data_IF_804559190938
#
_entry.id   IF_804559190938
#
_cell.length_a   1.000
_cell.length_b   1.000
_cell.length_c   1.000
_cell.angle_alpha   90.00
_cell.angle_beta   90.00
_cell.angle_gamma   90.00
#
_symmetry.space_group_name_H-M   'P 1'
#
loop_
_entity.id
_entity.type
_entity.pdbx_description
1 polymer ?
#
# COMPACT_ATOMS: atom_id res chain seq x y z
N UNK A 1 30.89 41.19 -3.63
CA UNK A 1 31.14 40.11 -3.55
C UNK A 1 29.74 39.03 -3.08
N UNK A 2 28.76 39.12 -4.15
CA UNK A 2 27.77 38.43 -3.20
C UNK A 2 27.82 36.98 -2.83
N UNK A 3 28.11 36.18 -1.98
CA UNK A 3 27.72 35.06 -1.87
C UNK A 3 26.17 34.01 -2.34
N UNK A 4 26.43 33.42 -2.95
CA UNK A 4 25.55 32.59 -3.76
C UNK A 4 25.35 31.50 -2.82
N UNK A 5 24.49 31.66 -2.17
CA UNK A 5 23.83 30.19 -1.67
C UNK A 5 23.79 28.85 -2.10
N UNK A 6 24.64 28.12 -2.55
CA UNK A 6 24.73 26.49 -2.39
C UNK A 6 23.60 26.24 -1.81
N UNK A 7 21.72 26.34 -2.50
CA UNK A 7 21.42 25.21 -1.59
C UNK A 7 21.90 23.81 -2.01
N UNK A 8 21.77 23.26 -0.37
CA UNK A 8 22.14 21.87 -0.42
C UNK A 8 21.34 20.95 -1.12
N UNK A 9 22.24 20.01 -1.80
CA UNK A 9 21.02 18.92 -2.17
C UNK A 9 19.29 18.68 -1.30
N UNK A 10 19.72 18.76 -0.29
CA UNK A 10 18.36 18.15 0.10
C UNK A 10 17.21 19.12 0.64
N UNK A 11 17.85 20.34 0.17
CA UNK A 11 16.35 21.19 -0.21
C UNK A 11 15.73 21.00 -1.27
N UNK A 12 15.65 20.50 -1.94
CA UNK A 12 14.65 19.59 -3.09
C UNK A 12 13.90 18.34 -2.52
N UNK A 13 14.02 17.62 -1.77
CA UNK A 13 13.63 16.37 -0.82
C UNK A 13 12.04 16.99 0.16
N UNK A 14 11.20 16.49 -0.13
CA UNK A 14 9.91 16.82 0.82
C UNK A 14 10.12 15.58 1.87
N UNK A 15 10.30 16.18 2.77
CA UNK A 15 9.97 15.73 4.16
C UNK A 15 9.13 14.62 4.61
N UNK A 16 7.99 15.33 3.88
CA UNK A 16 6.61 14.48 4.56
C UNK A 16 6.45 13.87 3.80
N UNK A 17 7.14 13.49 2.55
CA UNK A 17 6.45 12.51 1.84
C UNK A 17 7.52 10.90 2.23
N UNK A 18 8.83 11.27 2.67
CA UNK A 18 9.69 10.09 3.27
C UNK A 18 9.07 10.21 4.43
N UNK A 19 8.63 10.54 5.54
CA UNK A 19 7.88 10.42 6.60
C UNK A 19 7.21 9.54 6.35
N UNK A 20 5.60 10.24 6.01
CA UNK A 20 4.82 8.89 5.60
C UNK A 20 4.91 8.11 5.15
N UNK A 21 5.60 7.75 4.32
CA UNK A 21 6.29 6.30 3.33
C UNK A 21 7.18 5.47 4.48
N UNK A 22 7.85 6.19 5.26
CA UNK A 22 7.94 5.30 6.33
C UNK A 22 7.91 5.11 7.68
N UNK A 23 6.46 5.43 8.32
CA UNK A 23 5.42 5.32 8.88
C UNK A 23 4.57 4.17 7.79
N UNK A 24 3.91 4.09 6.94
CA UNK A 24 3.34 3.21 6.12
C UNK A 24 3.93 1.65 6.22
N UNK A 25 5.25 1.94 5.95
CA UNK A 25 6.63 1.01 5.85
C UNK A 25 6.28 0.13 7.39
N UNK A 26 6.39 0.79 8.55
CA UNK A 26 6.19 0.41 9.52
C UNK A 26 4.72 -0.64 10.28
N UNK A 27 3.99 0.10 9.71
CA UNK A 27 2.29 0.06 10.05
C UNK A 27 2.41 -1.03 8.97
N UNK A 28 2.71 -1.23 7.60
CA UNK A 28 2.86 -2.70 6.90
C UNK A 28 3.20 -3.46 7.49
N UNK A 29 4.30 -3.93 8.30
CA UNK A 29 5.38 -4.99 8.89
C UNK A 29 4.48 -5.44 9.76
N UNK A 30 3.35 -4.50 10.78
CA UNK A 30 2.44 -5.26 11.38
C UNK A 30 0.78 -5.68 10.88
N UNK A 31 0.74 -5.78 9.57
CA UNK A 31 -0.02 -6.86 9.02
C UNK A 31 0.55 -8.15 9.11
N UNK A 32 1.77 -7.94 8.37
CA UNK A 32 2.63 -9.45 7.70
C UNK A 32 2.81 -10.24 8.92
N UNK A 33 3.46 -9.21 10.33
CA UNK A 33 3.19 -10.00 11.47
C UNK A 33 2.23 -10.64 12.03
N UNK A 34 1.09 -9.89 11.93
CA UNK A 34 -0.44 -10.50 12.90
C UNK A 34 -0.63 -11.85 11.64
N UNK A 35 -0.67 -11.73 10.41
CA UNK A 35 -1.07 -13.28 9.60
C UNK A 35 0.28 -14.20 9.71
N UNK A 36 1.24 -13.70 10.03
CA UNK A 36 2.13 -15.02 10.09
C UNK A 36 2.34 -15.36 11.68
N UNK A 37 2.20 -14.85 13.03
CA UNK A 37 2.49 -14.77 14.17
C UNK A 37 1.02 -15.10 14.86
N UNK A 38 0.12 -14.41 14.54
CA UNK A 38 -1.57 -14.45 15.13
C UNK A 38 -2.53 -14.42 14.30
N UNK A 39 -2.49 -15.92 13.03
CA UNK A 39 -3.53 -15.53 12.50
C UNK A 39 -4.77 -15.94 13.69
N UNK A 40 -5.97 -15.28 12.28
CA UNK A 40 -7.78 -16.17 12.90
C UNK A 40 -7.97 -16.66 12.22
N UNK A 41 -9.20 -17.89 12.63
CA UNK A 41 -9.95 -18.21 11.92
C UNK A 41 -10.92 -17.69 11.50
N UNK A 42 -11.60 -16.36 10.95
CA UNK A 42 -11.83 -15.51 10.66
C UNK A 42 -11.66 -14.45 10.29
N UNK A 43 -12.06 -13.58 9.41
CA UNK A 43 -11.45 -12.03 8.78
C UNK A 43 -11.37 -11.09 10.24
N UNK A 44 -10.16 -10.24 10.18
CA UNK A 44 -10.37 -9.41 11.41
C UNK A 44 -11.04 -8.51 11.06
N UNK A 45 -11.74 -7.94 10.15
CA UNK A 45 -12.55 -7.21 9.89
C UNK A 45 -14.37 -7.33 9.97
N UNK A 46 -14.64 -9.05 10.31
CA UNK A 46 -15.69 -9.51 10.65
C UNK A 46 -15.88 -8.88 11.84
N UNK A 47 -16.65 -7.98 12.03
CA UNK A 47 -17.41 -7.29 13.21
C UNK A 47 -18.48 -8.39 14.08
N UNK A 48 -18.79 -9.60 13.39
CA UNK A 48 -19.59 -10.08 14.44
C UNK A 48 -18.74 -10.98 15.35
N UNK A 49 -17.28 -11.05 15.13
CA UNK A 49 -16.65 -11.87 15.76
C UNK A 49 -15.67 -11.52 16.35
N UNK A 50 -14.16 -10.01 15.15
CA UNK A 50 -13.31 -10.10 15.61
C UNK A 50 -13.55 -8.65 16.71
N UNK A 51 -13.08 -8.67 17.78
CA UNK A 51 -12.41 -7.42 18.87
C UNK A 51 -12.00 -6.36 17.99
N UNK A 52 -12.57 -5.33 19.12
CA UNK A 52 -12.68 -3.72 18.28
C UNK A 52 -10.70 -3.39 18.12
N UNK A 53 -10.05 -4.22 19.71
CA UNK A 53 -8.39 -4.57 18.63
C UNK A 53 -8.25 -4.99 17.83
N UNK A 54 -8.48 -5.95 17.36
CA UNK A 54 -8.58 -6.55 16.61
C UNK A 54 -8.99 -6.06 14.91
N UNK A 55 -9.77 -5.10 14.76
CA UNK A 55 -10.54 -4.67 13.76
C UNK A 55 -9.28 -3.20 13.46
N UNK A 56 -9.65 -2.78 14.49
CA UNK A 56 -8.78 -1.46 14.77
C UNK A 56 -6.79 -1.93 14.22
N UNK A 57 -6.45 -2.73 14.32
CA UNK A 57 -5.02 -3.51 14.03
C UNK A 57 -5.23 -3.61 12.98
N UNK A 58 -6.12 -4.05 11.94
CA UNK A 58 -6.25 -4.55 11.03
C UNK A 58 -6.44 -3.54 9.86
N UNK A 59 -7.71 -2.50 10.67
CA UNK A 59 -7.94 -1.21 10.01
C UNK A 59 -6.81 -0.14 9.89
N UNK A 60 -6.04 -0.03 10.66
CA UNK A 60 -4.95 0.71 10.58
C UNK A 60 -3.66 0.31 9.16
N UNK A 61 -3.95 -0.89 8.98
CA UNK A 61 -2.89 -1.58 7.93
C UNK A 61 -3.57 -1.03 6.62
N UNK A 62 -4.94 -1.05 6.39
CA UNK A 62 -5.46 -0.66 5.10
C UNK A 62 -5.05 0.71 4.45
N UNK A 63 -4.07 1.47 5.04
CA UNK A 63 -3.73 2.47 4.85
C UNK A 63 -2.18 2.67 3.56
N UNK A 64 -1.83 1.33 3.87
CA UNK A 64 -0.59 1.06 3.10
C UNK A 64 -0.94 1.09 1.50
N UNK A 65 -1.57 0.40 0.91
CA UNK A 65 -1.51 0.05 -0.42
C UNK A 65 -1.62 1.36 -1.07
N UNK A 66 -3.24 2.21 -0.38
CA UNK A 66 -3.43 3.32 -1.46
C UNK A 66 -2.21 4.65 -1.67
N UNK A 67 -1.74 4.81 0.02
CA UNK A 67 -0.72 5.56 0.19
C UNK A 67 0.83 5.03 -0.39
N UNK A 68 1.58 3.78 -0.52
CA UNK A 68 2.00 3.43 -1.55
C UNK A 68 1.60 3.98 -3.11
N UNK A 69 0.83 3.24 -3.73
CA UNK A 69 0.34 3.74 -5.28
C UNK A 69 0.75 5.22 -5.34
N UNK A 70 0.19 5.84 -4.38
CA UNK A 70 -0.36 7.41 -4.58
C UNK A 70 0.95 7.90 -4.28
N UNK A 71 2.02 7.64 -3.48
CA UNK A 71 3.25 8.42 -3.31
C UNK A 71 4.45 7.71 -4.58
N UNK A 72 4.01 6.43 -5.26
CA UNK A 72 4.76 6.49 -6.44
C UNK A 72 4.37 7.42 -7.49
N UNK A 73 2.94 7.19 -7.75
CA UNK A 73 3.05 8.47 -8.55
C UNK A 73 3.33 9.96 -8.33
N UNK A 74 3.21 10.45 -7.57
CA UNK A 74 4.05 12.06 -6.63
C UNK A 74 5.16 11.85 -6.67
N UNK A 75 5.66 10.38 -6.92
CA UNK A 75 7.46 10.20 -6.68
C UNK A 75 7.90 10.26 -7.78
N UNK A 76 7.27 9.93 -9.03
CA UNK A 76 7.36 9.83 -10.43
C UNK A 76 7.17 11.69 -11.08
N UNK A 77 6.18 12.33 -10.20
CA UNK A 77 6.47 13.75 -11.05
C UNK A 77 7.40 14.69 -9.85
N UNK A 78 8.03 14.29 -9.10
CA UNK A 78 8.82 14.72 -8.30
C UNK A 78 10.11 14.43 -9.11
N UNK A 79 10.29 13.04 -9.11
CA UNK A 79 11.49 12.84 -10.44
C UNK A 79 11.65 13.69 -11.91
N UNK A 80 10.84 13.76 -12.55
CA UNK A 80 11.28 14.64 -13.93
C UNK A 80 10.76 16.04 -13.38
N UNK A 81 10.37 16.71 -12.38
CA UNK A 81 10.93 18.05 -11.68
C UNK A 81 11.86 18.37 -11.22
N UNK A 82 12.60 17.09 -10.64
CA UNK A 82 14.19 17.33 -9.81
C UNK A 82 14.87 16.96 -11.12
N UNK A 83 15.16 16.18 -11.73
CA UNK A 83 16.24 15.99 -12.65
C UNK A 83 16.09 16.62 -14.00
N UNK A 84 14.85 17.32 -13.87
CA UNK A 84 14.54 17.82 -15.63
C UNK A 84 14.80 17.12 -16.62
N UNK A 85 14.47 15.82 -16.18
CA UNK A 85 14.16 14.75 -17.71
C UNK A 85 13.23 15.24 -18.90
N UNK A 86 13.73 14.35 -19.80
CA UNK A 86 12.36 14.50 -20.73
C UNK A 86 10.96 13.80 -20.52
N UNK A 87 9.90 14.05 -21.05
CA UNK A 87 8.74 12.65 -20.77
C UNK A 87 9.38 11.23 -21.23
N UNK A 88 10.08 11.65 -22.26
CA UNK A 88 10.36 10.39 -23.15
C UNK A 88 11.35 9.40 -21.88
N UNK A 89 12.37 9.92 -21.28
CA UNK A 89 12.68 9.69 -20.18
C UNK A 89 12.35 9.14 -19.06
N UNK A 90 11.38 10.01 -18.30
CA UNK A 90 10.27 9.80 -17.42
C UNK A 90 9.61 8.35 -17.28
N UNK A 91 9.27 8.26 -19.30
CA UNK A 91 8.64 7.34 -19.85
C UNK A 91 8.65 5.65 -19.99
N UNK A 92 10.22 5.58 -19.74
CA UNK A 92 11.05 4.63 -20.38
C UNK A 92 11.32 3.95 -18.89
N UNK A 93 12.08 5.14 -17.92
CA UNK A 93 11.97 4.83 -16.55
C UNK A 93 10.97 4.28 -15.82
N UNK A 94 9.88 4.50 -16.39
CA UNK A 94 8.20 4.29 -15.77
C UNK A 94 8.07 2.64 -15.91
N UNK A 95 8.60 2.53 -17.45
CA UNK A 95 8.07 1.14 -18.26
C UNK A 95 9.09 -0.16 -17.28
N UNK A 96 10.39 0.30 -17.52
CA UNK A 96 11.72 -0.25 -16.94
C UNK A 96 11.43 -0.84 -15.59
N UNK A 97 10.99 -0.14 -14.52
CA UNK A 97 10.64 -0.37 -13.75
C UNK A 97 9.44 -0.70 -12.94
N UNK A 98 8.59 -0.58 -14.06
CA UNK A 98 7.58 -1.12 -13.65
C UNK A 98 7.39 -2.67 -14.15
N UNK A 99 7.82 -2.62 -15.54
CA UNK A 99 8.06 -4.51 -15.33
C UNK A 99 8.84 -5.33 -14.61
N UNK A 100 9.84 -4.44 -13.71
CA UNK A 100 10.96 -4.89 -12.98
C UNK A 100 9.89 -5.43 -11.57
N UNK A 101 9.44 -4.14 -10.88
CA UNK A 101 8.18 -4.52 -9.93
C UNK A 101 7.19 -5.81 -10.40
N UNK A 102 6.75 -6.08 -11.48
CA UNK A 102 5.65 -7.05 -11.69
C UNK A 102 6.30 -8.50 -11.62
N UNK A 103 7.62 -8.60 -12.89
CA UNK A 103 8.46 -9.27 -12.44
C UNK A 103 8.69 -9.82 -11.08
N UNK A 104 8.94 -9.09 -10.06
CA UNK A 104 9.35 -9.39 -8.73
C UNK A 104 8.56 -9.82 -7.61
N UNK A 105 7.13 -9.61 -8.41
CA UNK A 105 5.98 -9.64 -7.98
C UNK A 105 5.80 -11.17 -7.96
N UNK A 106 5.36 -11.91 -9.12
CA UNK A 106 5.24 -13.03 -10.02
C UNK A 106 6.10 -13.80 -9.48
N UNK A 107 7.73 -13.47 -9.48
CA UNK A 107 8.55 -14.59 -8.90
C UNK A 107 8.93 -14.73 -7.09
N UNK A 108 9.77 -13.46 -6.81
CA UNK A 108 10.56 -13.18 -5.98
C UNK A 108 9.03 -13.15 -4.28
N UNK A 109 8.62 -12.55 -4.45
CA UNK A 109 7.25 -12.04 -3.53
C UNK A 109 6.41 -13.12 -3.38
N UNK A 110 5.76 -13.47 -4.25
CA UNK A 110 5.14 -15.13 -4.39
C UNK A 110 5.73 -16.22 -3.89
N UNK A 111 7.40 -16.31 -3.87
CA UNK A 111 7.57 -17.31 -3.45
C UNK A 111 8.22 -16.57 -1.76
N UNK A 112 8.06 -15.68 -1.62
CA UNK A 112 8.44 -15.33 -0.08
C UNK A 112 7.01 -15.78 1.03
N UNK A 113 5.93 -15.59 0.65
CA UNK A 113 4.52 -15.71 0.63
C UNK A 113 4.13 -17.24 1.47
N UNK A 114 5.44 -18.21 0.39
CA UNK A 114 4.76 -19.83 0.70
C UNK A 114 6.44 -20.35 0.98
N UNK A 115 7.13 -19.87 0.91
CA UNK A 115 8.82 -20.46 0.95
C UNK A 115 8.42 -21.75 0.10
N UNK A 116 7.73 -21.74 -1.18
CA UNK A 116 7.12 -22.50 -2.25
C UNK A 116 6.56 -21.61 -3.58
N UNK A 117 6.35 -22.26 -4.33
CA UNK A 117 5.83 -21.62 -5.53
C UNK A 117 4.38 -22.62 -6.04
N UNK A 118 3.71 -22.39 -5.06
CA UNK A 118 2.22 -23.28 -5.06
C UNK A 118 1.70 -22.39 -5.47
N UNK A 119 1.76 -21.14 -5.96
CA UNK A 119 0.88 -19.55 -6.46
C UNK A 119 1.20 -18.65 -6.65
N UNK A 120 0.84 -18.24 -7.48
CA UNK A 120 0.80 -16.52 -7.99
C UNK A 120 0.33 -15.96 -7.25
N UNK A 121 0.72 -14.48 -6.20
CA UNK A 121 -0.26 -13.92 -6.05
C UNK A 121 -0.23 -12.25 -6.18
N UNK A 122 -0.57 -12.09 -6.89
CA UNK A 122 -0.70 -10.67 -7.70
C UNK A 122 -1.53 -9.67 -6.78
N UNK A 123 -0.31 -8.71 -5.80
CA UNK A 123 -0.66 -7.70 -5.07
C UNK A 123 -0.03 -6.50 -5.00
N UNK A 124 0.65 -5.88 -4.09
CA UNK A 124 1.05 -4.73 -4.29
C UNK A 124 2.32 -4.13 -5.59
N UNK A 125 3.33 -4.88 -5.56
CA UNK A 125 4.29 -4.85 -6.43
C UNK A 125 3.50 -4.75 -8.00
N UNK A 126 2.56 -5.64 -8.03
CA UNK A 126 1.88 -6.05 -9.39
C UNK A 126 1.02 -4.53 -9.55
N UNK A 127 0.26 -4.42 -8.98
CA UNK A 127 -0.35 -2.92 -8.95
C UNK A 127 0.25 -1.96 -9.12
N UNK A 128 1.35 -1.50 -8.00
CA UNK A 128 2.84 -0.70 -8.82
C UNK A 128 3.07 -0.84 -9.78
N UNK A 129 3.57 -2.18 -10.28
CA UNK A 129 4.06 -2.17 -11.54
C UNK A 129 3.50 -1.48 -13.01
N UNK A 130 2.23 -2.34 -12.83
CA UNK A 130 1.22 -1.90 -14.08
C UNK A 130 0.95 -0.50 -13.94
N UNK A 131 0.07 0.06 -12.70
CA UNK A 131 0.24 1.49 -12.51
C UNK A 131 1.12 2.46 -13.10
N UNK A 132 2.26 2.08 -12.94
CA UNK A 132 3.91 2.87 -13.38
C UNK A 132 3.79 2.43 -15.27
N UNK A 133 3.69 1.23 -15.85
CA UNK A 133 3.52 1.23 -17.18
C UNK A 133 2.23 2.03 -18.06
N UNK A 134 0.92 1.87 -17.23
CA UNK A 134 -0.26 2.43 -17.48
C UNK A 134 0.20 4.26 -17.10
N UNK A 135 1.14 5.00 -16.65
CA UNK A 135 1.34 6.03 -16.54
C UNK A 135 1.89 6.16 -17.22
N UNK A 136 3.06 5.65 -18.02
CA UNK A 136 4.02 6.15 -18.78
C UNK A 136 3.18 6.15 -20.22
N UNK A 137 1.94 5.77 -20.28
CA UNK A 137 1.22 5.79 -21.08
C UNK A 137 0.22 7.41 -21.53
N UNK A 138 -0.25 7.26 -20.39
CA UNK A 138 -0.84 8.49 -19.74
C UNK A 138 -0.30 9.86 -20.04
N UNK A 139 1.52 10.02 -19.61
CA UNK A 139 2.09 10.93 -19.97
C UNK A 139 2.35 11.67 -21.59
N UNK A 140 1.39 10.99 -22.30
CA UNK A 140 1.29 11.89 -23.45
C UNK A 140 0.36 12.49 -23.68
N UNK A 141 -0.51 12.52 -22.48
CA UNK A 141 -1.63 13.76 -22.11
C UNK A 141 -1.21 14.85 -21.61
N UNK A 142 -2.08 15.88 -21.81
CA UNK A 142 -1.66 16.61 -20.58
C UNK A 142 -2.26 16.32 -19.28
N UNK A 143 -1.65 17.50 -18.45
CA UNK A 143 -2.55 16.48 -17.28
C UNK A 143 -3.60 16.85 -16.51
N UNK A 144 -4.76 17.62 -17.05
CA UNK A 144 -6.08 17.99 -16.47
C UNK A 144 -6.04 16.60 -17.49
N UNK A 145 -6.08 15.85 -18.82
CA UNK A 145 -6.66 15.35 -19.02
C UNK A 145 -5.85 13.62 -18.43
N UNK A 146 -5.26 14.15 -17.51
CA UNK A 146 -4.79 12.43 -16.78
C UNK A 146 -5.36 12.17 -15.30
N UNK A 147 -5.66 13.33 -15.28
CA UNK A 147 -6.49 13.66 -13.85
C UNK A 147 -7.91 13.51 -14.00
N UNK A 148 -8.78 13.55 -15.17
CA UNK A 148 -9.75 13.24 -15.27
C UNK A 148 -9.48 11.69 -15.35
N UNK A 149 -9.23 11.25 -16.38
CA UNK A 149 -8.96 9.78 -16.26
C UNK A 149 -8.95 9.00 -15.21
N UNK A 150 -7.68 9.77 -14.03
CA UNK A 150 -7.92 9.27 -12.71
C UNK A 150 -9.15 9.29 -11.99
N UNK A 151 -9.71 10.28 -12.39
CA UNK A 151 -11.24 10.39 -11.36
C UNK A 151 -12.36 9.51 -12.03
N UNK A 152 -12.24 9.47 -13.27
CA UNK A 152 -13.28 8.47 -13.89
C UNK A 152 -12.69 6.97 -13.25
N UNK A 153 -11.94 6.83 -13.13
CA UNK A 153 -11.16 5.39 -12.88
C UNK A 153 -12.01 5.28 -11.27
N UNK A 154 -11.06 5.66 -10.38
CA UNK A 154 -11.37 6.06 -8.75
C UNK A 154 -12.66 6.03 -8.86
N UNK A 155 -13.70 7.21 -9.21
CA UNK A 155 -15.29 6.87 -8.66
C UNK A 155 -15.95 6.68 -10.06
N UNK A 156 -15.64 6.02 -10.76
CA UNK A 156 -16.17 5.19 -11.68
C UNK A 156 -16.39 3.70 -11.75
N UNK A 157 -15.38 3.29 -11.02
CA UNK A 157 -15.11 1.41 -11.15
C UNK A 157 -16.47 1.01 -10.59
N UNK A 158 -16.73 1.36 -9.23
CA UNK A 158 -17.36 0.78 -8.47
C UNK A 158 -18.89 0.75 -9.14
N UNK A 159 -19.02 1.06 -10.37
CA UNK A 159 -20.58 0.74 -11.09
C UNK A 159 -20.44 -0.49 -11.82
N UNK A 160 -19.24 -0.89 -11.58
CA UNK A 160 -19.10 -2.61 -12.31
C UNK A 160 -18.90 -3.05 -11.20
N UNK A 161 -19.41 -3.23 -9.61
CA UNK A 161 -19.43 -3.89 -8.98
C UNK A 161 -20.34 -5.34 -9.00
N UNK A 162 -21.82 -4.99 -9.89
CA UNK A 162 -22.48 -5.71 -10.44
C UNK A 162 -22.61 -6.95 -11.29
N UNK A 163 -20.51 -6.95 -12.11
CA UNK A 163 -20.49 -7.77 -13.15
C UNK A 163 -19.15 -8.40 -12.25
N UNK A 164 -19.70 -9.81 -12.25
CA UNK A 164 -18.76 -10.80 -11.62
C UNK A 164 -17.86 -11.81 -12.78
N UNK A 165 -16.82 -12.29 -12.20
CA UNK A 165 -15.46 -12.97 -13.10
C UNK A 165 -16.23 -13.74 -13.36
N UNK A 166 -17.32 -14.65 -13.11
CA UNK A 166 -17.82 -16.01 -13.33
C UNK A 166 -18.69 -15.76 -14.67
N UNK A 167 -18.95 -14.65 -14.94
CA UNK A 167 -20.03 -14.30 -16.24
C UNK A 167 -19.25 -14.36 -17.15
N UNK A 168 -17.97 -13.66 -17.20
CA UNK A 168 -17.35 -13.45 -18.33
C UNK A 168 -16.38 -15.30 -18.70
N UNK A 169 -17.21 -16.29 -18.08
CA UNK A 169 -16.32 -17.42 -18.67
C UNK A 169 -14.35 -17.69 -18.97
N UNK A 170 -14.30 -18.09 -20.16
CA UNK A 170 -12.72 -18.07 -20.23
C UNK A 170 -11.35 -16.82 -19.83
N UNK A 171 -12.65 -15.66 -20.19
CA UNK A 171 -12.01 -14.40 -19.77
C UNK A 171 -12.07 -14.02 -18.25
N UNK A 172 -12.41 -14.74 -17.22
CA UNK A 172 -12.83 -15.06 -15.89
C UNK A 172 -11.63 -13.80 -14.86
N UNK A 173 -10.31 -14.82 -15.36
CA UNK A 173 -8.91 -14.17 -14.70
C UNK A 173 -8.72 -12.55 -15.88
N UNK A 174 -8.94 -12.53 -16.71
CA UNK A 174 -8.99 -10.94 -17.09
C UNK A 174 -9.86 -10.12 -16.60
N UNK A 175 -11.01 -10.43 -16.27
CA UNK A 175 -11.89 -9.53 -15.29
C UNK A 175 -11.09 -9.39 -13.88
N UNK A 176 -10.79 -10.51 -13.09
CA UNK A 176 -9.93 -10.42 -11.70
C UNK A 176 -8.81 -9.24 -11.82
N UNK A 177 -8.49 -9.77 -13.10
CA UNK A 177 -7.11 -8.48 -13.43
C UNK A 177 -7.54 -7.02 -13.49
N UNK A 178 -8.65 -6.88 -13.89
CA UNK A 178 -9.19 -5.61 -14.31
C UNK A 178 -9.86 -4.89 -13.00
N UNK A 179 -11.14 -6.01 -12.44
CA UNK A 179 -11.75 -4.86 -11.56
C UNK A 179 -11.84 -5.67 -9.96
N UNK A 180 -12.19 -6.77 -10.66
CA UNK A 180 -12.44 -8.02 -9.00
C UNK A 180 -11.56 -8.47 -8.54
N UNK A 181 -11.43 -9.18 -7.36
CA UNK A 181 -10.75 -9.82 -6.76
C UNK A 181 -11.27 -11.05 -7.13
N UNK A 182 -10.26 -12.13 -7.47
CA UNK A 182 -10.04 -13.00 -8.38
C UNK A 182 -8.98 -14.33 -7.56
N UNK A 183 -9.36 -15.74 -7.46
CA UNK A 183 -8.96 -16.63 -6.91
C UNK A 183 -9.28 -18.34 -7.77
N UNK A 184 -8.18 -18.66 -8.26
CA UNK A 184 -8.44 -19.75 -9.42
C UNK A 184 -7.47 -20.88 -9.10
N UNK A 185 -7.79 -22.06 -8.93
CA UNK A 185 -7.07 -22.96 -9.15
C UNK A 185 -6.67 -23.94 -9.90
N UNK A 186 -5.62 -23.12 -10.78
CA UNK A 186 -5.29 -23.61 -12.52
C UNK A 186 -5.13 -25.05 -12.43
N UNK A 187 -4.23 -25.65 -10.88
CA UNK A 187 -3.82 -27.21 -11.42
C UNK A 187 -4.11 -27.60 -9.73
N UNK A 188 -3.90 -28.85 -9.37
CA UNK A 188 -4.01 -29.29 -7.94
C UNK A 188 -2.94 -28.71 -6.69
N UNK A 189 -1.60 -28.11 -7.63
CA UNK A 189 -0.33 -28.10 -6.67
C UNK A 189 -0.15 -26.44 -7.12
N UNK A 190 -0.75 -25.61 -8.30
CA UNK A 190 -0.71 -24.35 -8.21
C UNK A 190 -1.78 -23.57 -8.39
N UNK A 191 -2.36 -22.44 -7.97
CA UNK A 191 -3.31 -21.36 -7.95
C UNK A 191 -3.22 -19.87 -8.56
N UNK A 192 -3.86 -19.16 -8.79
CA UNK A 192 -3.55 -17.64 -8.98
C UNK A 192 -4.29 -17.07 -8.31
N UNK A 193 -3.45 -15.88 -7.32
CA UNK A 193 -4.81 -15.20 -6.51
C UNK A 193 -4.83 -13.70 -7.25
N UNK A 194 -5.70 -13.01 -7.94
CA UNK A 194 -5.58 -11.14 -8.16
C UNK A 194 -5.65 -10.90 -6.82
N UNK A 195 -5.03 -10.33 -6.06
CA UNK A 195 -5.64 -9.37 -4.94
C UNK A 195 -5.96 -7.86 -5.03
N UNK A 196 -5.02 -7.60 -6.37
CA UNK A 196 -5.18 -5.57 -6.63
C UNK A 196 -5.57 -6.09 -7.95
N UNK A 197 -6.85 -5.44 -8.27
CA UNK A 197 -7.56 -5.43 -9.86
C UNK A 197 -6.86 -4.16 -9.90
N UNK A 198 -6.50 -3.87 -11.21
CA UNK A 198 -5.49 -2.76 -11.92
C UNK A 198 -6.30 -1.04 -11.79
N UNK A 199 -7.41 -1.26 -12.25
CA UNK A 199 -8.34 0.45 -12.87
C UNK A 199 -8.09 1.07 -11.85
N UNK A 200 -8.73 0.77 -10.35
CA UNK A 200 -8.49 1.62 -9.19
C UNK A 200 -7.24 1.91 -8.57
N UNK A 201 -6.25 1.11 -8.61
CA UNK A 201 -4.76 1.77 -8.58
C UNK A 201 -4.18 1.86 -9.97
N UNK A 202 -4.62 2.42 -10.80
CA UNK A 202 -4.06 3.35 -11.72
C UNK A 202 -4.10 4.53 -11.97
N UNK A 203 -5.57 4.55 -12.14
CA UNK A 203 -6.41 6.03 -11.08
C UNK A 203 -5.44 6.39 -10.19
N UNK A 204 -5.47 5.79 -8.98
CA UNK A 204 -4.72 6.41 -7.76
C UNK A 204 -3.32 7.12 -7.95
N UNK A 205 -2.66 6.14 -8.69
CA UNK A 205 -1.35 6.43 -9.04
C UNK A 205 -1.31 7.62 -10.21
N UNK A 206 -1.83 7.88 -10.95
CA UNK A 206 -2.42 8.92 -12.00
C UNK A 206 -3.00 10.23 -11.28
N UNK A 207 -3.50 9.99 -10.13
CA UNK A 207 -3.76 11.16 -9.39
C UNK A 207 -2.66 11.69 -8.26
N UNK A 208 -1.87 10.73 -7.75
CA UNK A 208 -0.53 11.14 -7.26
C UNK A 208 0.19 11.20 -8.06
N UNK A 209 0.11 11.44 -9.44
CA UNK A 209 1.30 12.35 -9.93
C UNK A 209 0.77 13.91 -10.65
N UNK A 210 -0.71 13.51 -10.13
CA UNK A 210 -0.95 15.19 -10.73
C UNK A 210 -0.86 15.87 -8.91
N UNK A 211 -1.08 15.22 -7.99
CA UNK A 211 -0.95 15.70 -6.52
C UNK A 211 0.71 16.10 -6.22
N UNK A 212 1.85 15.31 -7.19
CA UNK A 212 3.03 16.74 -7.54
C UNK A 212 3.24 17.57 -7.29
N UNK A 213 2.03 18.14 -8.26
CA UNK A 213 2.19 19.35 -8.90
C UNK A 213 1.84 20.36 -7.91
N UNK A 214 1.07 19.98 -6.64
CA UNK A 214 0.63 20.84 -5.56
C UNK A 214 2.33 20.78 -4.42
N UNK A 215 2.77 19.45 -4.52
CA UNK A 215 4.07 19.76 -3.83
C UNK A 215 4.90 21.06 -4.24
N UNK A 216 4.41 21.18 -5.16
CA UNK A 216 5.74 22.38 -6.23
C UNK A 216 5.14 23.94 -5.32
N UNK A 217 4.26 24.06 -4.64
CA UNK A 217 3.14 25.39 -4.37
C UNK A 217 4.18 25.81 -3.21
N UNK A 218 4.07 27.44 -2.65
CA UNK A 218 4.75 27.79 -1.37
C UNK A 218 4.06 26.87 -0.11
N UNK A 219 4.75 26.84 0.71
CA UNK A 219 4.24 25.84 1.70
C UNK A 219 3.07 26.53 2.35
N UNK A 220 2.94 27.47 2.82
CA UNK A 220 1.89 28.06 3.41
C UNK A 220 0.47 27.68 2.32
N UNK A 221 0.51 28.39 1.44
CA UNK A 221 -0.74 27.62 -0.13
C UNK A 221 -0.69 25.87 0.19
N UNK A 222 0.00 25.12 -0.05
CA UNK A 222 0.21 23.77 -0.17
C UNK A 222 -0.27 22.98 0.98
N UNK A 223 0.00 23.58 2.27
CA UNK A 223 -0.80 23.22 3.28
C UNK A 223 -2.01 23.60 3.42
N UNK A 224 -2.38 24.54 3.03
CA UNK A 224 -4.14 24.82 2.80
C UNK A 224 -4.74 23.82 2.20
N UNK A 225 -4.24 23.64 0.92
CA UNK A 225 -4.54 23.03 -0.07
C UNK A 225 -5.00 21.06 0.34
N UNK A 226 -3.75 20.93 0.73
CA UNK A 226 -3.62 19.06 1.38
C UNK A 226 -4.40 19.23 2.61
N UNK A 227 -4.97 20.07 3.27
CA UNK A 227 -5.66 20.05 4.63
C UNK A 227 -7.26 20.17 3.77
N UNK A 228 -7.37 21.72 2.95
CA UNK A 228 -8.79 21.25 1.96
C UNK A 228 -9.20 20.33 1.59
N UNK A 229 -8.27 19.70 0.39
CA UNK A 229 -8.90 18.14 -0.48
C UNK A 229 -8.80 17.03 0.76
N UNK A 230 -7.57 17.22 2.03
CA UNK A 230 -8.00 16.11 2.91
C UNK A 230 -9.08 15.96 3.52
N UNK A 231 -9.80 17.30 4.25
CA UNK A 231 -10.91 17.01 4.40
C UNK A 231 -12.30 17.08 3.46
N UNK A 232 -11.99 17.96 2.35
CA UNK A 232 -13.53 16.82 1.41
C UNK A 232 -13.28 15.60 1.19
N UNK A 233 -12.57 15.36 1.09
CA UNK A 233 -12.36 13.60 1.12
C UNK A 233 -12.80 12.73 1.98
N UNK A 234 -12.33 13.18 3.31
CA UNK A 234 -13.06 12.72 4.40
C UNK A 234 -14.89 12.88 4.66
N UNK A 235 -14.89 14.01 4.42
CA UNK A 235 -16.47 14.36 4.27
C UNK A 235 -16.92 13.42 3.34
N UNK A 236 -16.60 13.39 2.14
CA UNK A 236 -17.26 12.56 1.09
C UNK A 236 -17.23 11.66 1.17
N UNK A 237 -16.49 10.52 1.90
CA UNK A 237 -15.93 9.69 2.23
C UNK A 237 -17.83 9.37 3.55
N UNK A 238 -17.78 10.21 4.69
CA UNK A 238 -18.69 10.04 5.58
C UNK A 238 -20.18 10.39 4.93
N UNK A 239 -20.31 10.96 3.91
CA UNK A 239 -21.41 11.23 3.35
C UNK A 239 -22.16 10.15 2.16
N UNK A 240 -21.01 9.64 1.79
CA UNK A 240 -21.65 8.37 1.20
C UNK A 240 -21.96 7.08 1.73
N UNK A 241 -21.13 6.89 3.21
CA UNK A 241 -20.82 5.34 3.99
C UNK A 241 -22.19 5.66 4.82
N UNK A 242 -22.97 6.75 5.04
CA UNK A 242 -23.53 6.79 6.00
C UNK A 242 -25.27 6.88 5.31
N UNK A 243 -24.90 7.09 4.21
CA UNK A 243 -26.18 7.21 3.34
C UNK A 243 -26.05 6.30 2.58
N UNK A 244 -25.01 4.78 2.09
CA UNK A 244 -25.22 3.83 1.09
C UNK A 244 -25.21 4.44 -0.26
N UNK A 245 -25.30 5.72 -0.51
CA UNK A 245 -25.43 5.83 -1.82
C UNK A 245 -24.67 5.00 -3.17
N UNK A 246 -23.54 5.15 -2.52
CA UNK A 246 -22.43 4.66 -4.04
C UNK A 246 -21.03 4.74 -3.25
N UNK A 247 -20.40 3.57 -4.11
CA UNK A 247 -18.64 3.59 -3.78
C UNK A 247 -18.42 2.35 -2.78
N UNK A 248 -19.27 1.93 -2.46
CA UNK A 248 -18.57 0.12 -2.01
C UNK A 248 -19.87 -0.73 -1.84
N UNK A 249 -19.21 -1.98 -2.20
CA UNK A 249 -20.22 -2.98 -2.08
C UNK A 249 -20.76 -3.61 -1.10
N UNK A 250 -20.67 -3.38 -0.01
CA UNK A 250 -20.77 -3.15 1.46
C UNK A 250 -21.46 -2.12 2.33
N UNK A 251 -22.86 -2.01 2.15
CA UNK A 251 -23.47 -1.19 2.85
C UNK A 251 -23.05 -0.72 4.61
N UNK A 252 -23.37 0.09 4.73
CA UNK A 252 -22.75 0.28 6.29
C UNK A 252 -24.26 -0.02 6.97
N UNK A 253 -24.33 -0.45 8.00
CA UNK A 253 -25.73 -0.60 9.05
C UNK A 253 -25.45 -0.97 10.35
N UNK A 254 -25.91 -0.18 11.15
CA UNK A 254 -25.92 -0.28 13.04
C UNK A 254 -25.71 -2.13 13.22
N UNK A 255 -24.71 -2.23 13.91
CA UNK A 255 -24.00 -3.98 14.29
C UNK A 255 -24.94 -4.03 15.60
N UNK A 256 -25.46 -5.08 16.00
CA UNK A 256 -26.02 -5.49 16.89
C UNK A 256 -25.10 -5.36 18.53
N UNK A 257 -24.03 -5.52 18.04
CA UNK A 257 -22.70 -5.49 19.36
C UNK A 257 -22.79 -3.83 19.87
N UNK A 258 -23.55 -3.30 19.53
CA UNK A 258 -23.57 -1.50 20.24
C UNK A 258 -23.57 -0.38 19.52
N UNK A 259 -23.11 0.72 20.33
CA UNK A 259 -22.30 1.69 19.09
C UNK A 259 -21.35 1.96 18.86
N UNK A 260 -20.12 1.06 19.88
CA UNK A 260 -18.86 0.84 19.32
C UNK A 260 -18.92 0.27 18.19
N UNK A 261 -19.18 -0.82 17.84
CA UNK A 261 -19.00 -1.32 16.60
C UNK A 261 -19.82 -0.92 15.54
N UNK A 262 -20.86 -0.40 15.82
CA UNK A 262 -21.89 0.38 15.08
C UNK A 262 -20.50 1.74 13.99
N UNK A 263 -20.16 2.75 15.12
CA UNK A 263 -18.87 2.99 14.42
C UNK A 263 -17.60 2.52 13.61
N UNK A 264 -17.22 1.41 14.81
CA UNK A 264 -15.98 0.62 13.49
C UNK A 264 -16.58 -0.31 12.17
N UNK A 265 -18.08 -0.02 11.92
CA UNK A 265 -19.02 -0.63 10.78
C UNK A 265 -18.59 0.51 9.99
N UNK A 266 -18.57 1.63 10.29
CA UNK A 266 -18.27 2.96 9.29
C UNK A 266 -16.70 2.79 9.12
N UNK A 267 -16.03 2.42 9.53
CA UNK A 267 -14.90 2.54 9.07
C UNK A 267 -14.41 0.72 8.12
N UNK A 268 -15.36 0.10 8.18
CA UNK A 268 -15.49 -1.43 7.85
C UNK A 268 -15.66 -1.40 6.07
N UNK A 269 -15.09 -0.51 5.01
CA UNK A 269 -14.66 -0.70 3.90
C UNK A 269 -14.29 -1.93 3.05
N UNK A 270 -14.68 -1.79 1.56
CA UNK A 270 -13.96 -2.66 0.97
C UNK A 270 -13.01 -2.41 0.24
N UNK A 271 -11.82 -3.75 0.84
CA UNK A 271 -10.29 -3.80 0.20
C UNK A 271 -10.13 -4.09 -1.31
N UNK A 272 -10.87 -5.46 -1.53
CA UNK A 272 -10.88 -6.37 -2.75
C UNK A 272 -12.01 -6.10 -3.25
N UNK A 273 -11.88 -5.48 -4.48
CA UNK A 273 -11.16 -4.31 -5.22
C UNK A 273 -11.37 -2.88 -4.14
N UNK A 274 -10.38 -2.05 -3.93
CA UNK A 274 -10.57 -1.20 -3.31
C UNK A 274 -11.50 -0.11 -4.04
N UNK A 275 -12.39 0.26 -2.51
CA UNK A 275 -13.67 0.66 -3.29
C UNK A 275 -13.37 1.98 -2.71
N UNK A 276 -14.10 3.19 -3.62
CA UNK A 276 -14.14 4.54 -3.55
C UNK A 276 -14.51 4.85 -2.20
N UNK A 277 -14.90 4.27 -1.33
CA UNK A 277 -15.60 4.61 0.11
C UNK A 277 -13.59 4.31 0.61
N UNK A 278 -13.09 2.90 0.31
CA UNK A 278 -11.65 3.30 1.26
C UNK A 278 -11.12 4.18 0.56
N UNK A 279 -10.52 4.24 -0.42
CA UNK A 279 -9.81 5.67 -1.29
C UNK A 279 -10.02 6.67 -0.45
N UNK A 280 -10.87 6.80 0.13
CA UNK A 280 -11.37 8.38 0.52
C UNK A 280 -10.95 8.26 1.47
N UNK A 281 -11.55 7.03 2.73
CA UNK A 281 -10.83 6.89 4.04
C UNK A 281 -9.58 6.85 4.24
N UNK A 282 -8.77 6.48 3.16
CA UNK A 282 -7.27 6.07 3.68
C UNK A 282 -6.26 7.67 2.91
N UNK A 283 -6.26 7.94 1.95
CA UNK A 283 -6.31 9.43 1.51
C UNK A 283 -6.44 10.48 1.76
N UNK A 284 -7.79 10.72 2.34
CA UNK A 284 -8.19 11.90 3.27
C UNK A 284 -7.26 12.16 4.02
N UNK A 285 -7.44 11.58 5.09
CA UNK A 285 -6.55 11.62 6.44
C UNK A 285 -4.88 11.66 5.94
N UNK A 286 -4.70 11.02 5.29
CA UNK A 286 -3.32 10.60 4.87
C UNK A 286 -3.06 12.25 4.17
N UNK A 287 -3.39 13.44 3.92
CA UNK A 287 -3.47 14.41 3.06
C UNK A 287 -3.52 15.48 3.92
N UNK A 288 -4.16 15.49 5.31
CA UNK A 288 -4.62 16.21 6.40
C UNK A 288 -3.01 16.14 7.25
N UNK A 289 -2.85 14.91 7.60
CA UNK A 289 -1.50 14.69 8.31
C UNK A 289 -0.43 14.92 7.60
N UNK A 290 -0.03 15.24 6.18
CA UNK A 290 1.09 15.75 5.44
C UNK A 290 1.68 17.00 6.21
N UNK A 291 1.18 17.87 6.18
CA UNK A 291 1.77 19.51 6.82
C UNK A 291 2.06 19.12 8.10
N UNK A 292 1.87 18.15 9.16
CA UNK A 292 1.55 17.85 10.28
C UNK A 292 3.41 17.43 10.50
N UNK A 293 3.43 15.91 9.46
CA UNK A 293 5.02 15.14 9.02
C UNK A 293 5.75 16.04 8.75
N UNK A 294 6.01 17.35 8.07
CA UNK A 294 6.45 18.40 7.61
C UNK A 294 7.21 19.30 8.59
N UNK A 295 6.23 19.22 9.46
CA UNK A 295 6.72 20.16 11.47
C UNK A 295 7.31 19.15 12.43
N UNK A 296 7.70 17.90 11.76
CA UNK A 296 8.24 16.45 13.20
C UNK A 296 9.37 16.69 12.84
N UNK A 297 9.90 16.98 13.71
CA UNK A 297 11.20 17.22 13.50
C UNK A 297 12.30 16.13 14.73
N UNK A 298 13.60 15.70 15.10
CA UNK A 298 14.27 14.91 15.67
C UNK A 298 14.51 13.77 15.15
N UNK A 299 14.93 13.30 16.37
CA UNK A 299 15.57 12.12 16.53
C UNK A 299 14.74 10.50 15.90
N UNK A 300 13.54 10.80 16.36
CA UNK A 300 12.10 9.80 16.26
C UNK A 300 11.79 10.18 14.85
N UNK A 301 11.77 11.39 13.79
CA UNK A 301 11.52 11.87 12.54
C UNK A 301 12.70 11.64 11.35
N UNK A 302 13.40 11.54 11.87
CA UNK A 302 14.76 10.80 11.73
C UNK A 302 14.76 9.32 11.24
N UNK A 303 14.62 8.68 12.22
CA UNK A 303 14.59 7.18 12.62
C UNK A 303 13.83 6.92 11.68
N UNK A 304 12.45 7.22 11.52
CA UNK A 304 11.15 6.66 10.78
C UNK A 304 11.28 6.87 9.46
N UNK A 305 12.12 8.31 9.26
CA UNK A 305 12.30 9.45 7.44
C UNK A 305 13.29 7.56 7.04
N UNK A 306 14.28 7.07 7.23
CA UNK A 306 14.99 6.08 7.19
C UNK A 306 14.14 5.02 6.38
N UNK A 307 12.89 4.35 7.02
CA UNK A 307 12.03 3.65 6.13
C UNK A 307 11.79 4.05 4.65
N UNK A 308 11.43 5.39 4.74
CA UNK A 308 10.85 6.13 3.65
C UNK A 308 11.42 6.55 2.95
N UNK A 309 13.20 6.16 2.73
CA UNK A 309 14.23 6.53 1.94
C UNK A 309 14.45 5.36 1.55
N UNK A 310 14.44 4.23 1.88
CA UNK A 310 14.86 2.99 0.89
C UNK A 310 13.49 1.94 1.07
N UNK A 311 12.21 1.95 0.63
CA UNK A 311 11.06 1.54 0.76
C UNK A 311 10.89 0.04 0.06
N UNK A 312 11.58 -0.01 -0.92
CA UNK A 312 11.32 -0.92 -2.06
C UNK A 312 12.49 -2.26 -0.85
N UNK A 313 13.34 -2.02 -0.70
CA UNK A 313 14.79 -2.56 0.41
C UNK A 313 14.20 -2.73 1.48
N UNK A 314 13.48 -2.45 1.94
CA UNK A 314 12.36 -2.73 3.58
C UNK A 314 11.20 -3.59 2.65
N UNK A 315 10.39 -3.57 1.72
CA UNK A 315 9.41 -4.53 1.13
C UNK A 315 10.10 -5.65 0.97
N UNK A 316 10.98 -5.69 0.31
CA UNK A 316 11.58 -7.18 0.14
C UNK A 316 12.34 -8.02 0.75
N UNK A 317 12.73 -7.40 2.22
CA UNK A 317 13.54 -7.84 3.16
C UNK A 317 12.90 -8.38 3.89
N UNK A 318 11.31 -7.71 4.26
CA UNK A 318 10.99 -7.98 6.03
C UNK A 318 9.93 -8.96 5.62
N UNK A 319 9.41 -9.38 4.34
CA UNK A 319 8.23 -10.53 4.48
C UNK A 319 9.52 -11.69 4.52
N UNK A 320 10.56 -11.94 4.12
CA UNK A 320 11.00 -13.17 4.59
C UNK A 320 11.43 -13.08 5.80
N UNK A 321 11.85 -12.18 6.00
CA UNK A 321 12.65 -11.81 7.42
C UNK A 321 11.47 -12.69 8.35
N UNK A 322 10.13 -12.03 8.17
CA UNK A 322 9.04 -12.38 8.78
C UNK A 322 8.61 -14.40 8.74
N UNK A 323 8.67 -13.80 7.75
CA UNK A 323 8.04 -15.95 7.24
C UNK A 323 9.43 -16.21 7.85
N UNK A 324 10.29 -16.54 7.50
CA UNK A 324 11.60 -17.48 8.32
C UNK A 324 11.31 -17.31 9.74
N UNK A 325 11.29 -16.14 10.58
CA UNK A 325 11.26 -16.07 12.28
C UNK A 325 9.85 -16.99 12.57
N UNK A 326 8.91 -16.88 11.85
CA UNK A 326 7.36 -17.15 12.04
C UNK A 326 7.25 -18.97 11.76
N UNK A 327 8.50 -19.31 10.77
CA UNK A 327 8.65 -21.03 10.69
C UNK A 327 9.13 -21.76 11.56
N UNK A 328 10.09 -20.89 12.20
CA UNK A 328 11.13 -21.24 13.76
C UNK A 328 10.65 -21.44 14.84
N UNK A 329 9.26 -20.51 14.98
CA UNK A 329 8.23 -20.12 16.27
C UNK A 329 7.65 -21.26 16.28
N UNK A 330 6.97 -21.60 14.89
CA UNK A 330 6.04 -22.63 15.00
C UNK A 330 6.36 -24.18 14.85
N UNK A 331 7.53 -24.65 14.55
CA UNK A 331 8.56 -25.39 14.72
C UNK A 331 8.95 -25.61 16.08
N UNK A 332 9.66 -24.69 16.84
CA UNK A 332 10.04 -24.64 18.16
C UNK A 332 8.68 -25.09 19.67
N UNK A 333 7.40 -24.76 19.19
CA UNK A 333 6.73 -23.81 19.94
C UNK A 333 5.40 -25.26 19.71
N UNK A 334 5.12 -25.73 18.68
CA UNK A 334 4.09 -26.53 18.40
C UNK A 334 4.92 -28.19 17.30
N UNK A 335 6.01 -28.23 17.28
CA UNK A 335 6.46 -28.77 16.40
C UNK A 335 5.76 -28.80 14.79
N UNK A 336 5.02 -28.17 14.19
CA UNK A 336 4.43 -27.88 12.94
C UNK A 336 5.78 -26.98 11.85
N UNK A 337 5.45 -26.82 11.09
CA UNK A 337 6.33 -26.33 10.08
C UNK A 337 5.54 -25.10 9.75
N UNK A 338 4.17 -25.04 10.00
CA UNK A 338 3.12 -23.73 9.49
C UNK A 338 2.65 -23.41 10.39
N UNK A 339 1.60 -22.56 11.12
CA UNK A 339 0.47 -22.27 12.00
C UNK A 339 -0.90 -22.75 10.64
N UNK A 340 -0.56 -22.98 9.63
CA UNK A 340 -1.45 -23.21 8.96
C UNK A 340 -1.26 -22.64 7.19
N UNK A 341 -1.62 -23.42 6.33
CA UNK A 341 -1.99 -22.76 5.49
C UNK A 341 -2.50 -21.58 5.22
N UNK A 342 -2.17 -20.54 4.49
CA UNK A 342 -2.79 -19.25 4.03
C UNK A 342 -4.33 -19.33 3.57
N UNK A 343 -4.91 -20.45 3.09
CA UNK A 343 -5.96 -20.91 2.90
C UNK A 343 -6.81 -21.63 3.52
N UNK A 344 -6.21 -22.22 4.75
CA UNK A 344 -6.60 -23.13 5.49
C UNK A 344 -6.83 -22.91 6.42
N UNK A 345 -7.94 -22.34 7.60
CA UNK A 345 -8.33 -22.63 9.30
C UNK A 345 -7.34 -23.74 10.08
N UNK A 346 -6.53 -24.69 9.40
CA UNK A 346 -6.16 -25.62 10.69
C UNK A 346 -5.03 -24.72 11.07
N UNK A 347 -5.19 -25.13 12.78
CA UNK A 347 -4.13 -24.46 13.27
C UNK A 347 -3.68 -25.68 14.24
N UNK A 348 -2.06 -25.71 14.77
CA UNK A 348 -1.82 -26.73 15.81
C UNK A 348 -2.37 -26.97 17.01
N UNK A 349 -2.40 -27.76 17.33
CA UNK A 349 -2.79 -28.13 18.80
C UNK A 349 -2.21 -27.20 19.83
N UNK A 350 -3.16 -26.71 20.68
CA UNK A 350 -2.24 -25.77 21.65
C UNK A 350 -2.38 -24.40 20.69
N UNK A 351 -2.20 -24.18 19.65
CA UNK A 351 -2.50 -22.68 19.46
C UNK A 351 -3.63 -21.98 19.62
N UNK A 352 -3.29 -19.98 20.40
CA UNK A 352 -4.22 -19.20 20.08
C UNK A 352 -3.58 -18.17 19.50
N UNK A 353 -4.69 -17.33 18.84
CA UNK A 353 -4.17 -15.89 18.58
C UNK A 353 -3.76 -14.62 19.39
N UNK A 354 -2.80 -13.96 19.51
CA UNK A 354 -2.74 -13.02 20.39
C UNK A 354 -2.25 -11.63 20.20
N UNK A 355 -2.97 -10.72 20.01
CA UNK A 355 -2.33 -9.58 19.55
C UNK A 355 -1.02 -9.12 20.08
N UNK A 356 -0.69 -9.41 21.58
CA UNK A 356 0.02 -8.86 22.02
C UNK A 356 1.50 -9.23 21.39
N UNK A 357 1.54 -10.59 21.30
CA UNK A 357 2.68 -11.59 20.34
C UNK A 357 2.92 -11.06 19.46
N UNK A 358 1.55 -10.56 18.17
CA UNK A 358 2.08 -9.96 17.39
C UNK A 358 2.65 -8.52 17.52
N UNK A 359 2.22 -7.67 18.33
CA UNK A 359 2.03 -6.21 18.33
C UNK A 359 4.34 -6.45 19.16
N UNK A 360 4.19 -7.66 19.55
CA UNK A 360 5.85 -7.47 20.15
C UNK A 360 6.86 -8.16 19.64
N UNK A 361 6.62 -9.03 18.60
CA UNK A 361 7.22 -9.44 17.11
C UNK A 361 7.42 -7.95 16.42
N UNK A 362 6.18 -7.98 15.78
CA UNK A 362 6.35 -6.60 15.34
C UNK A 362 7.51 -5.42 15.49
N UNK A 363 7.43 -5.26 17.18
CA UNK A 363 8.23 -4.25 17.54
C UNK A 363 10.02 -4.92 16.97
N UNK A 364 9.60 -6.08 17.55
CA UNK A 364 11.72 -6.94 16.86
C UNK A 364 11.85 -6.96 15.65
N UNK A 365 10.58 -6.97 14.98
CA UNK A 365 11.14 -7.10 13.06
C UNK A 365 11.58 -5.59 12.57
N UNK A 366 10.82 -4.27 13.29
CA UNK A 366 11.19 -3.56 13.21
C UNK A 366 12.81 -2.87 13.28
N UNK A 367 12.58 -2.69 14.75
CA UNK A 367 14.09 -3.27 15.53
C UNK A 367 15.29 -3.86 14.54
N UNK A 368 14.98 -4.52 13.74
CA UNK A 368 16.04 -5.66 13.16
C UNK A 368 15.69 -4.67 11.77
N UNK A 369 14.85 -4.68 11.15
CA UNK A 369 14.82 -3.57 9.96
C UNK A 369 15.38 -2.38 10.02
N UNK A 370 15.74 -1.76 11.26
CA UNK A 370 16.17 -0.36 10.90
C UNK A 370 17.42 -0.01 11.27
N UNK A 371 18.36 -0.72 11.75
CA UNK A 371 19.76 -0.94 10.98
C UNK A 371 20.05 -1.25 9.76
N UNK A 372 19.54 -2.54 9.06
CA UNK A 372 19.68 -2.93 7.90
C UNK A 372 19.16 -1.83 6.99
N UNK A 373 18.26 -0.83 6.95
CA UNK A 373 17.81 0.18 6.19
C UNK A 373 18.52 1.17 6.40
N UNK A 374 19.06 1.15 7.51
CA UNK A 374 20.08 2.44 7.56
C UNK A 374 21.37 2.79 6.95
N UNK A 375 21.96 0.97 7.10
CA UNK A 375 22.87 0.63 6.33
C UNK A 375 22.94 0.94 4.66
N UNK A 376 21.96 0.11 4.52
CA UNK A 376 21.57 0.24 2.86
C UNK A 376 21.46 1.40 2.30
N UNK A 377 20.37 2.83 3.33
CA UNK A 377 20.66 3.80 2.84
C UNK A 377 21.58 4.88 2.63
N UNK A 378 22.99 4.41 3.71
CA UNK A 378 23.88 5.18 3.61
C UNK A 378 25.18 4.50 2.62
N UNK A 379 24.78 3.54 2.08
CA UNK A 379 25.25 2.82 0.87
C UNK A 379 24.94 3.03 -0.30
N UNK A 380 23.57 3.67 -0.79
CA UNK A 380 22.72 4.49 -1.86
C UNK A 380 23.24 5.62 -1.93
N UNK A 381 23.28 6.66 -0.90
CA UNK A 381 24.18 7.45 -0.76
C UNK A 381 25.47 7.45 -1.06
N UNK A 382 26.29 6.95 -1.26
CA UNK A 382 27.87 7.17 -1.40
C UNK A 382 27.96 6.51 -2.77
N UNK A 383 26.84 5.61 -3.04
CA UNK A 383 27.33 4.87 -4.73
C UNK A 383 25.79 5.28 -5.54
N UNK A 384 25.95 7.08 -5.35
CA UNK A 384 24.86 7.63 -6.65
C UNK A 384 24.64 7.12 -8.10
N UNK A 385 26.52 7.58 -8.37
CA UNK A 385 26.64 6.71 -9.96
C UNK A 385 26.09 5.29 -9.93
N UNK A 386 25.73 4.52 -9.59
CA UNK A 386 25.59 2.97 -9.63
C UNK A 386 23.91 3.23 -9.65
N UNK A 387 23.32 2.58 -11.17
CA UNK A 387 22.16 3.01 -12.03
C UNK A 387 20.90 2.12 -11.18
N UNK A 388 21.86 0.86 -11.28
CA UNK A 388 21.20 -0.10 -10.45
C UNK A 388 20.16 -0.09 -9.26
N UNK A 389 21.05 0.41 -8.09
CA UNK A 389 20.57 1.01 -6.86
C UNK A 389 19.10 1.99 -7.24
N UNK A 390 19.16 2.67 -8.02
CA UNK A 390 17.41 3.22 -8.55
C UNK A 390 16.50 2.11 -8.70
N UNK A 391 16.77 1.11 -8.89
CA UNK A 391 15.61 -0.54 -8.86
C UNK A 391 15.69 -0.93 -7.86
N UNK A 392 16.61 -0.68 -6.46
CA UNK A 392 16.26 -1.15 -5.05
C UNK A 392 15.53 0.11 -4.17
#
# INVERSE_FOLDING_TARGET
MSRVSMSSPDSRRVASVDLLRGLIMIVMALDHVRDYFSPFPWDPTDLSQASAGLFLTRWITHFCAPIFVFLAGTSAWLYRRNSGCSIRHLQYFLVTRGLWLVLLEITLVSFFWQFGYHGMILQTLWAIGWSMVALALLLYLPLPAILAIAFVMIFGHNALDGMHAQEFGPYALLWGIVHEFYFDQVTPNFFIAVGYPLVPWIGVMAAGYGFGALLGLERAERDRWLIRVGLALIALFLVLRLTNLYGDARPWAPNPRGLLYSALQVLNTTKYPPSLQYLLMTIGPALVVMPLLERWRGAAADRVAVFGRVPFFFYVLHLPLIHLAALIWTELAFNASTLGDFFHSEFPAGYTPSLLRAYLVWIAVILVMYPLCAWYAAYKRAHKDNKWLSYL
#
